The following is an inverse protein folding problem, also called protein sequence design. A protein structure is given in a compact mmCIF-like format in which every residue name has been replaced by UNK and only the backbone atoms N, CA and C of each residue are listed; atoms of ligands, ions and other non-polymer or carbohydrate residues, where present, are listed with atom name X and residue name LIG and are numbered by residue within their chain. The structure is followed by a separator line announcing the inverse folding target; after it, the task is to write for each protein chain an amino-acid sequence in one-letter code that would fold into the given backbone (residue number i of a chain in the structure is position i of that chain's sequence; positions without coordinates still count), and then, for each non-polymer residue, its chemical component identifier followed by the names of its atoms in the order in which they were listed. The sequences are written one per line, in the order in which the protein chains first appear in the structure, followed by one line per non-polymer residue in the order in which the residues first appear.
data_IF_090320259294
#
_entry.id   IF_090320259294
#
_cell.length_a   1.000
_cell.length_b   1.000
_cell.length_c   1.000
_cell.angle_alpha   90.00
_cell.angle_beta   90.00
_cell.angle_gamma   90.00
#
_symmetry.space_group_name_H-M   'P 1'
#
loop_
_entity.id
_entity.type
_entity.pdbx_description
1 polymer ?
#
# COMPACT_ATOMS: atom_id res chain seq x y z
N UNK A 1 -6.55 -16.77 11.03
CA UNK A 1 -7.28 -15.68 10.62
C UNK A 1 -6.47 -14.34 11.91
N UNK A 2 -6.78 -15.08 13.19
CA UNK A 2 -6.47 -14.14 14.20
C UNK A 2 -5.48 -13.56 14.23
N UNK A 3 -4.26 -14.48 14.02
CA UNK A 3 -3.18 -14.04 13.71
C UNK A 3 -2.63 -12.64 12.28
N UNK A 4 -3.45 -12.74 11.49
CA UNK A 4 -3.47 -12.22 10.14
C UNK A 4 -4.00 -10.98 10.29
N UNK A 5 -5.24 -10.94 11.42
CA UNK A 5 -5.78 -9.67 11.25
C UNK A 5 -5.34 -8.94 12.14
N UNK A 6 -4.14 -9.41 13.33
CA UNK A 6 -3.26 -8.92 13.94
C UNK A 6 -2.70 -8.00 13.97
N UNK A 7 -1.82 -8.68 12.80
CA UNK A 7 -0.51 -8.43 11.53
C UNK A 7 -1.52 -7.15 10.97
N UNK A 8 -2.07 -7.30 10.21
CA UNK A 8 -2.78 -6.19 9.36
C UNK A 8 -3.41 -5.07 10.53
N UNK A 9 -4.11 -5.20 11.08
CA UNK A 9 -4.11 -3.96 12.28
C UNK A 9 -2.95 -2.80 12.09
N UNK A 10 -1.62 -4.08 13.00
CA UNK A 10 -0.25 -3.28 13.49
C UNK A 10 0.13 -2.21 12.14
N UNK A 11 -0.16 -2.96 11.01
CA UNK A 11 0.90 -2.32 9.69
C UNK A 11 -0.41 -1.24 9.21
N UNK A 12 -1.32 -1.28 9.21
CA UNK A 12 -2.37 -0.19 8.72
C UNK A 12 -2.04 1.17 9.68
N UNK A 13 -2.45 0.35 11.09
CA UNK A 13 -1.64 1.55 11.72
C UNK A 13 -0.37 2.46 11.60
N UNK A 14 0.57 1.78 11.41
CA UNK A 14 1.92 2.16 11.66
C UNK A 14 2.23 3.16 10.27
N UNK A 15 1.42 2.12 9.19
CA UNK A 15 1.43 2.90 7.89
C UNK A 15 0.85 4.05 7.55
N UNK A 16 -0.27 4.29 8.52
CA UNK A 16 -0.97 6.01 8.04
C UNK A 16 -0.38 6.69 9.36
N UNK A 17 0.39 6.48 10.52
CA UNK A 17 1.04 6.97 11.26
C UNK A 17 2.00 7.91 10.70
N UNK A 18 3.21 6.92 9.77
CA UNK A 18 4.20 7.64 9.33
C UNK A 18 3.41 8.24 8.12
N UNK A 19 3.01 8.01 7.40
CA UNK A 19 2.11 8.69 6.31
C UNK A 19 1.71 9.65 6.43
N UNK A 20 0.87 10.13 7.48
CA UNK A 20 0.33 11.36 8.13
C UNK A 20 1.18 11.92 8.60
N UNK A 21 2.59 11.47 8.52
CA UNK A 21 3.35 13.34 9.23
C UNK A 21 3.82 13.97 7.68
N UNK A 22 3.46 13.87 7.13
CA UNK A 22 3.09 14.81 5.70
C UNK A 22 2.32 15.89 5.93
N UNK A 23 3.03 16.65 5.90
CA UNK A 23 1.96 18.08 5.97
C UNK A 23 1.30 18.53 5.47
N UNK A 24 1.30 18.12 3.96
CA UNK A 24 -0.22 18.70 3.29
C UNK A 24 -0.33 17.80 2.36
N UNK A 25 -1.18 17.79 1.67
CA UNK A 25 -2.43 16.36 1.30
C UNK A 25 -1.46 15.84 0.10
N UNK A 26 -0.62 16.78 -1.01
CA UNK A 26 0.09 16.52 -1.64
C UNK A 26 1.09 15.54 -1.27
N UNK A 27 1.94 15.98 -0.13
CA UNK A 27 3.22 15.65 0.14
C UNK A 27 2.47 14.02 1.29
N UNK A 28 1.87 14.11 1.58
CA UNK A 28 0.99 12.53 2.42
C UNK A 28 1.00 11.38 1.07
N UNK A 29 0.24 12.02 -0.15
CA UNK A 29 0.13 10.91 -1.21
C UNK A 29 1.46 10.72 -1.45
N UNK A 30 2.62 11.50 -1.88
CA UNK A 30 3.95 11.20 -2.11
C UNK A 30 4.66 10.45 -1.30
N UNK A 31 4.35 10.74 0.36
CA UNK A 31 5.13 10.11 1.32
C UNK A 31 4.12 8.48 1.46
N UNK A 32 3.68 8.03 0.91
CA UNK A 32 2.87 6.86 0.56
C UNK A 32 3.99 5.75 0.17
N UNK A 33 4.89 6.20 -0.56
CA UNK A 33 5.75 5.22 -1.11
C UNK A 33 7.85 5.71 -0.70
N UNK A 34 7.31 6.89 0.17
CA UNK A 34 8.82 6.94 1.18
C UNK A 34 8.78 6.37 1.90
N UNK A 35 7.68 5.91 2.72
CA UNK A 35 7.31 4.90 3.45
C UNK A 35 7.75 3.84 3.53
N UNK A 36 6.85 3.96 2.31
CA UNK A 36 7.47 1.47 1.67
C UNK A 36 8.55 1.42 1.36
N UNK A 37 9.86 2.67 0.99
CA UNK A 37 11.20 2.30 0.81
C UNK A 37 11.91 2.40 1.91
N UNK A 38 11.09 3.02 3.05
CA UNK A 38 11.86 2.48 4.35
C UNK A 38 11.45 1.26 4.82
N UNK A 39 10.12 0.86 5.00
CA UNK A 39 9.60 -0.58 5.22
C UNK A 39 10.45 -1.79 4.33
N UNK A 40 10.73 -1.24 3.07
CA UNK A 40 11.97 -2.54 2.18
C UNK A 40 13.25 -2.66 2.97
N UNK A 41 13.77 -1.77 3.55
CA UNK A 41 14.81 -1.38 3.88
C UNK A 41 15.20 -2.18 5.65
N UNK A 42 13.63 -2.39 5.92
CA UNK A 42 13.75 -2.76 7.26
C UNK A 42 14.04 -4.30 7.59
N UNK A 43 14.49 -4.72 8.68
CA UNK A 43 14.97 -6.33 8.68
C UNK A 43 13.74 -7.03 8.80
N UNK A 44 13.50 -8.11 8.44
CA UNK A 44 12.78 -8.73 8.22
C UNK A 44 11.48 -8.54 7.84
N UNK A 45 11.78 -7.85 6.71
CA UNK A 45 11.12 -7.41 4.99
C UNK A 45 10.45 -8.73 4.03
N UNK A 46 9.40 -9.29 4.43
CA UNK A 46 9.01 -10.26 3.63
C UNK A 46 7.78 -10.06 2.46
N UNK A 47 7.77 -8.83 2.10
CA UNK A 47 6.76 -8.23 1.16
C UNK A 47 5.15 -8.35 2.04
N UNK A 48 4.19 -8.14 1.43
CA UNK A 48 2.59 -8.74 1.75
C UNK A 48 2.17 -9.97 2.19
N UNK A 49 2.34 -10.04 3.44
CA UNK A 49 1.98 -11.15 3.62
C UNK A 49 0.70 -11.63 2.87
N UNK A 50 -0.32 -11.19 2.90
CA UNK A 50 -1.62 -11.53 2.59
C UNK A 50 -1.53 -11.66 1.41
N UNK A 51 -0.94 -10.77 0.34
CA UNK A 51 -0.52 -11.22 -1.08
C UNK A 51 0.28 -12.70 -1.15
N UNK A 52 1.13 -12.91 -0.30
CA UNK A 52 2.08 -14.35 -0.08
C UNK A 52 1.10 -15.37 -0.16
N UNK A 53 0.25 -14.98 1.09
CA UNK A 53 -0.77 -16.16 1.65
C UNK A 53 -1.90 -16.53 0.39
N UNK A 54 -2.16 -15.69 -0.56
CA UNK A 54 -3.31 -15.90 -1.23
C UNK A 54 -2.83 -16.06 -2.46
N UNK A 55 -1.72 -16.35 -2.42
CA UNK A 55 -1.23 -17.08 -3.79
C UNK A 55 -1.00 -17.72 -3.53
N UNK A 56 -1.00 -19.18 -2.36
CA UNK A 56 -0.96 -20.02 -1.80
C UNK A 56 -2.60 -21.25 -2.37
N UNK A 57 -3.69 -20.29 -2.46
CA UNK A 57 -5.07 -20.88 -2.58
C UNK A 57 -5.38 -21.06 -3.80
N UNK A 58 -6.10 -21.39 -4.40
CA UNK A 58 -6.56 -21.21 -5.82
C UNK A 58 -8.42 -20.66 -5.45
N UNK A 59 -8.47 -21.28 -4.06
CA UNK A 59 -9.93 -20.72 -3.77
C UNK A 59 -10.57 -19.52 -3.00
N UNK A 60 -11.55 -18.74 -3.83
CA UNK A 60 -11.70 -17.45 -3.71
C UNK A 60 -12.53 -17.05 -2.34
N UNK A 61 -13.25 -17.98 -1.85
CA UNK A 61 -13.73 -18.40 -0.49
C UNK A 61 -13.10 -18.44 0.47
N UNK A 62 -11.62 -19.31 0.36
CA UNK A 62 -10.63 -19.34 1.21
C UNK A 62 -10.54 -17.95 2.59
N UNK A 63 -10.83 -18.35 3.60
CA UNK A 63 -10.48 -17.35 4.75
C UNK A 63 -9.57 -16.28 4.75
N UNK A 64 -8.14 -16.82 4.51
CA UNK A 64 -6.96 -16.19 4.30
C UNK A 64 -7.40 -15.13 2.89
N UNK A 65 -8.05 -15.90 2.24
CA UNK A 65 -8.45 -14.54 0.99
C UNK A 65 -9.52 -13.84 0.91
N UNK A 66 -9.87 -13.85 2.07
CA UNK A 66 -11.37 -13.07 2.64
C UNK A 66 -10.42 -12.04 3.65
N UNK A 67 -9.61 -12.26 4.22
CA UNK A 67 -8.60 -11.47 4.80
C UNK A 67 -7.84 -10.74 4.60
N UNK A 68 -7.56 -10.98 3.40
CA UNK A 68 -6.64 -10.30 2.51
C UNK A 68 -7.04 -9.89 1.41
N UNK A 69 -8.66 -9.91 0.74
CA UNK A 69 -9.53 -8.76 0.38
C UNK A 69 -9.81 -7.44 1.26
N UNK A 70 -9.93 -7.85 3.07
CA UNK A 70 -10.67 -7.07 3.80
C UNK A 70 -8.96 -5.80 3.96
N UNK A 71 -7.91 -6.62 3.97
CA UNK A 71 -6.79 -6.06 4.02
C UNK A 71 -6.70 -4.29 2.68
N UNK A 72 -6.92 -5.02 1.81
CA UNK A 72 -6.91 -4.51 0.46
C UNK A 72 -8.32 -3.28 0.42
N UNK A 73 -9.22 -4.39 1.18
CA UNK A 73 -10.27 -2.66 1.07
C UNK A 73 -9.92 -1.21 2.19
N UNK A 74 -9.42 -2.11 3.39
CA UNK A 74 -9.07 -1.29 4.19
C UNK A 74 -8.02 0.25 3.66
N UNK A 75 -6.36 -0.91 3.22
CA UNK A 75 -5.60 0.32 2.14
C UNK A 75 -6.44 1.40 1.19
N UNK A 76 -7.24 0.90 0.65
CA UNK A 76 -8.18 1.20 -0.71
C UNK A 76 -8.89 2.92 0.00
N UNK A 77 -9.92 2.42 1.69
CA UNK A 77 -10.39 3.28 1.61
C UNK A 77 -9.49 4.38 2.01
N UNK A 78 -8.14 3.98 3.05
CA UNK A 78 -7.19 5.50 3.57
C UNK A 78 -6.68 6.08 2.18
N UNK A 79 -6.67 5.30 0.97
CA UNK A 79 -6.41 6.10 0.23
C UNK A 79 -7.05 6.82 -0.37
N UNK A 80 -8.56 6.36 -0.67
CA UNK A 80 -9.55 7.46 -0.72
C UNK A 80 -9.73 8.63 -0.32
N UNK A 81 -9.55 8.67 1.54
CA UNK A 81 -9.30 9.68 2.11
C UNK A 81 -8.01 10.59 1.55
N UNK A 82 -6.93 10.36 1.14
CA UNK A 82 -5.99 11.22 0.95
C UNK A 82 -6.40 11.38 -0.18
N UNK A 83 -6.82 10.79 -1.15
CA UNK A 83 -6.81 11.26 -2.69
C UNK A 83 -8.33 12.65 -2.69
N UNK A 84 -9.30 12.26 -1.65
CA UNK A 84 -10.51 13.35 -1.44
C UNK A 84 -9.67 14.74 -0.90
N UNK A 85 -9.00 14.52 0.27
CA UNK A 85 -8.25 15.79 0.90
C UNK A 85 -6.91 16.57 -0.20
N UNK A 86 -6.66 15.78 -0.75
CA UNK A 86 -5.94 16.91 -2.02
C UNK A 86 -7.00 17.15 -3.20
N UNK A 87 -7.87 16.84 -3.08
CA UNK A 87 -9.16 17.90 -4.14
C UNK A 87 -8.93 16.73 -5.25
N UNK A 88 -8.49 15.39 -5.49
CA UNK A 88 -8.74 15.03 -6.61
C UNK A 88 -10.35 14.77 -7.48
N UNK A 89 -10.17 14.54 -9.01
CA UNK A 89 -11.26 14.82 -9.75
C UNK A 89 -11.97 13.68 -9.49
N UNK A 90 -11.28 12.56 -9.21
CA UNK A 90 -11.68 11.15 -9.30
C UNK A 90 -11.53 10.39 -8.28
N UNK A 91 -11.69 10.45 -6.81
CA UNK A 91 -10.67 9.99 -5.98
C UNK A 91 -10.84 8.57 -5.93
N UNK A 92 -11.61 7.84 -6.23
CA UNK A 92 -12.14 6.45 -6.18
C UNK A 92 -10.61 5.62 -6.92
N UNK A 93 -10.86 6.30 -8.15
CA UNK A 93 -9.91 5.89 -9.20
C UNK A 93 -8.64 6.12 -8.96
N UNK A 94 -8.13 7.20 -8.67
CA UNK A 94 -6.82 7.66 -8.40
C UNK A 94 -6.74 6.83 -7.21
N UNK A 95 -7.31 6.25 -6.59
CA UNK A 95 -7.06 5.37 -5.04
C UNK A 95 -6.80 3.96 -5.59
N UNK A 96 -7.44 3.45 -6.42
CA UNK A 96 -7.31 2.41 -7.27
C UNK A 96 -5.75 2.16 -7.45
N UNK A 97 -5.72 3.26 -8.78
CA UNK A 97 -4.04 3.68 -9.21
C UNK A 97 -3.07 2.90 -8.33
N UNK A 98 -3.64 4.19 -7.31
CA UNK A 98 -2.18 4.22 -6.37
C UNK A 98 -1.96 2.74 -5.42
N UNK A 99 -2.38 1.97 -5.18
CA UNK A 99 -2.90 0.58 -4.68
C UNK A 99 -1.99 -0.30 -5.38
N UNK A 100 -2.74 0.10 -6.83
CA UNK A 100 -1.28 -0.92 -7.96
C UNK A 100 -0.40 -0.66 -7.74
N UNK A 101 0.00 0.47 -7.95
CA UNK A 101 1.73 0.87 -7.82
C UNK A 101 2.37 0.54 -6.23
N UNK A 102 1.13 0.62 -5.04
CA UNK A 102 1.90 0.29 -4.27
C UNK A 102 2.18 -1.31 -4.06
N UNK A 103 1.21 -1.82 -4.75
CA UNK A 103 1.22 -3.27 -4.58
C UNK A 103 2.46 -4.12 -5.63
N UNK A 104 2.71 -3.21 -6.75
CA UNK A 104 3.85 -3.67 -7.80
C UNK A 104 5.22 -3.58 -6.93
N UNK A 105 5.26 -1.99 -6.16
CA UNK A 105 6.43 -1.78 -5.44
C UNK A 105 6.53 -3.01 -4.89
N UNK A 106 5.62 -3.23 -3.86
CA UNK A 106 5.89 -4.26 -2.67
C UNK A 106 6.47 -5.62 -3.45
N UNK A 107 5.98 -6.07 -4.67
CA UNK A 107 6.28 -7.31 -4.91
C UNK A 107 7.49 -7.40 -5.98
N UNK A 108 7.71 -6.31 -6.51
CA UNK A 108 9.29 -5.86 -7.12
C UNK A 108 10.22 -5.97 -6.26
N UNK A 109 9.95 -5.03 -4.70
CA UNK A 109 10.72 -5.04 -3.98
C UNK A 109 11.43 -6.86 -3.43
N UNK A 110 10.23 -7.59 -2.86
CA UNK A 110 10.00 -8.55 -2.40
C UNK A 110 10.90 -10.02 -3.68
N UNK A 111 10.73 -9.36 -4.93
CA UNK A 111 10.92 -10.51 -5.73
C UNK A 111 12.54 -10.25 -6.03
N UNK A 112 12.95 -9.07 -6.49
CA UNK A 112 14.15 -8.66 -7.36
C UNK A 112 15.15 -7.88 -6.30
N UNK A 113 14.68 -7.83 -4.59
CA UNK A 113 15.81 -7.61 -4.14
C UNK A 113 15.77 -5.87 -4.04
N UNK A 114 15.16 -5.24 -5.09
CA UNK A 114 15.17 -3.77 -5.20
C UNK A 114 14.43 -2.96 -4.50
N UNK A 115 15.32 -2.03 -3.83
CA UNK A 115 14.24 -1.31 -2.69
C UNK A 115 13.70 0.33 -3.52
N UNK A 116 14.82 0.41 -4.84
CA UNK A 116 14.46 1.76 -6.08
C UNK A 116 12.64 1.44 -6.32
N UNK A 117 12.26 -0.03 -6.58
CA UNK A 117 10.81 -0.09 -6.64
C UNK A 117 9.73 1.19 -6.34
N UNK A 118 9.91 1.69 -5.27
CA UNK A 118 9.43 2.94 -4.09
C UNK A 118 9.48 3.69 -4.82
N UNK A 119 10.65 3.91 -5.12
CA UNK A 119 11.17 5.43 -5.98
C UNK A 119 10.77 4.98 -7.37
N UNK A 120 10.45 4.30 -8.29
CA UNK A 120 9.96 4.21 -9.31
C UNK A 120 8.41 4.67 -9.42
N UNK A 121 7.73 3.81 -8.55
CA UNK A 121 6.38 4.30 -8.06
C UNK A 121 6.00 5.13 -7.63
N UNK A 122 6.76 5.91 -6.93
CA UNK A 122 6.45 7.21 -6.69
C UNK A 122 6.66 8.24 -7.83
N UNK A 123 7.95 7.99 -8.54
CA UNK A 123 7.71 9.03 -10.04
C UNK A 123 6.35 8.84 -10.81
N UNK A 124 5.93 7.56 -10.97
CA UNK A 124 4.70 7.12 -11.88
C UNK A 124 3.47 8.01 -11.14
N UNK A 125 3.31 8.10 -9.66
CA UNK A 125 2.29 8.41 -9.00
C UNK A 125 2.31 10.07 -9.23
N UNK A 126 3.49 10.53 -9.19
CA UNK A 126 3.80 12.20 -9.45
C UNK A 126 3.02 12.29 -10.63
N UNK A 127 2.95 11.54 -11.75
CA UNK A 127 2.67 12.09 -13.45
C UNK A 127 1.00 12.21 -12.66
N UNK A 128 0.70 10.79 -12.29
CA UNK A 128 -0.94 11.01 -11.85
C UNK A 128 -1.61 12.17 -11.24
N UNK A 129 -0.51 12.57 -10.54
CA UNK A 129 -1.04 13.87 -9.17
C UNK A 129 -0.65 15.19 -10.00
N UNK A 130 0.14 15.80 -11.34
CA UNK A 130 0.34 16.61 -11.89
C UNK A 130 1.35 17.20 -10.70
N UNK A 131 2.57 16.58 -10.42
CA UNK A 131 3.35 17.10 -9.47
C UNK A 131 4.59 17.00 -9.99
#
# INVERSE_FOLDING_TARGET
MAALQRRDQRWMHWYRSEVGQAQTPAGRLLNLFTVLKSWFASEGFRGCAFINTSGETGDPQDPVRLVAKEHKQKLLDYLCELCTEHGAEDPQRLARQLLILIDGAITVALVTGDHSAADNAQCMARKLLDL
#
